data_IF_893160981612
#
_entry.id   IF_893160981612
#
_cell.length_a   1.000
_cell.length_b   1.000
_cell.length_c   1.000
_cell.angle_alpha   90.00
_cell.angle_beta   90.00
_cell.angle_gamma   90.00
#
_symmetry.space_group_name_H-M   'P 1'
#
loop_
_entity.id
_entity.type
_entity.pdbx_description
1 polymer ?
#
# COMPACT_ATOMS: atom_id res chain seq x y z
N UNK A 1 24.51 -21.61 1.68
CA UNK A 1 24.93 -20.55 2.67
C UNK A 1 23.83 -19.43 1.74
N UNK A 2 23.02 -18.91 2.83
CA UNK A 2 21.74 -18.04 2.29
C UNK A 2 22.29 -16.51 1.96
N UNK A 3 21.26 -16.02 0.52
CA UNK A 3 21.50 -14.85 0.39
C UNK A 3 21.12 -13.75 1.61
N UNK A 4 21.63 -12.99 2.40
CA UNK A 4 21.33 -12.27 3.21
C UNK A 4 20.72 -10.45 3.10
N UNK A 5 19.51 -10.63 1.92
CA UNK A 5 19.67 -9.55 1.59
C UNK A 5 18.64 -9.15 2.30
N UNK A 6 17.38 -9.87 2.94
CA UNK A 6 16.11 -9.29 3.44
C UNK A 6 16.83 -8.97 5.06
N UNK A 7 16.08 -7.55 4.74
CA UNK A 7 16.42 -6.90 6.39
C UNK A 7 16.28 -7.74 7.37
N UNK A 8 16.64 -8.52 8.59
CA UNK A 8 16.06 -8.84 9.70
C UNK A 8 15.66 -8.01 10.96
N UNK A 9 16.75 -6.73 10.93
CA UNK A 9 16.55 -6.07 11.87
C UNK A 9 15.98 -4.29 11.53
N UNK A 10 15.96 -3.66 12.07
CA UNK A 10 15.91 -2.19 11.76
C UNK A 10 16.78 -1.93 11.51
N UNK A 11 17.69 -1.80 11.98
CA UNK A 11 19.11 -1.32 11.49
C UNK A 11 19.68 -1.95 10.22
N UNK A 12 18.76 -3.02 9.83
CA UNK A 12 19.32 -3.36 8.59
C UNK A 12 18.64 -3.11 7.36
N UNK A 13 17.59 -2.13 7.84
CA UNK A 13 16.70 -1.26 6.63
C UNK A 13 17.01 -0.07 5.93
N UNK A 14 17.13 -0.16 4.60
CA UNK A 14 17.69 1.34 3.75
C UNK A 14 16.87 2.70 4.44
N UNK A 15 17.70 3.61 4.38
CA UNK A 15 17.38 5.27 4.83
C UNK A 15 15.85 5.28 4.42
N UNK A 16 15.36 4.74 2.91
CA UNK A 16 14.07 4.98 1.88
C UNK A 16 13.15 4.31 2.58
N UNK A 17 12.92 2.98 2.92
CA UNK A 17 11.98 2.02 3.35
C UNK A 17 12.02 2.93 5.41
N UNK A 18 12.90 3.45 6.09
CA UNK A 18 12.95 4.13 7.19
C UNK A 18 11.67 4.97 6.77
N UNK A 19 12.69 5.87 5.67
CA UNK A 19 11.36 6.82 5.62
C UNK A 19 10.07 6.69 4.73
N UNK A 20 10.00 6.32 4.01
CA UNK A 20 8.51 5.27 3.99
C UNK A 20 7.60 4.97 5.13
N UNK A 21 8.17 4.55 6.34
CA UNK A 21 7.38 3.84 7.31
C UNK A 21 7.40 5.39 8.11
N UNK A 22 8.44 6.37 8.38
CA UNK A 22 7.52 7.53 9.00
C UNK A 22 6.85 8.72 8.56
N UNK A 23 6.57 8.73 6.76
CA UNK A 23 5.32 8.76 6.35
C UNK A 23 4.33 8.16 6.67
N UNK A 24 4.23 6.72 6.84
CA UNK A 24 3.45 6.13 6.85
C UNK A 24 2.13 6.20 8.30
N UNK A 25 3.56 6.53 9.66
CA UNK A 25 3.06 6.86 11.23
C UNK A 25 2.39 8.36 10.88
N UNK A 26 3.50 9.20 10.14
CA UNK A 26 2.30 10.92 9.76
C UNK A 26 1.18 10.85 9.74
N UNK A 27 1.07 9.66 8.53
CA UNK A 27 0.05 9.81 7.64
C UNK A 27 -1.22 9.42 8.30
N UNK A 28 -1.10 8.24 9.17
CA UNK A 28 -1.75 7.53 10.61
C UNK A 28 -2.54 8.37 11.41
N UNK A 29 -1.68 9.27 11.92
CA UNK A 29 -1.78 10.38 12.90
C UNK A 29 -2.50 11.54 12.62
N UNK A 30 -2.07 12.09 11.07
CA UNK A 30 -3.14 12.53 10.75
C UNK A 30 -4.40 12.42 10.98
N UNK A 31 -4.76 10.67 10.04
CA UNK A 31 -5.78 9.82 10.18
C UNK A 31 -6.58 10.20 11.53
N UNK A 32 -6.03 9.99 12.90
CA UNK A 32 -6.46 9.41 14.08
C UNK A 32 -7.20 11.28 14.23
N UNK A 33 -6.28 11.83 14.22
CA UNK A 33 -6.67 13.47 14.42
C UNK A 33 -7.81 14.06 13.53
N UNK A 34 -7.96 13.27 12.55
CA UNK A 34 -9.68 13.49 11.96
C UNK A 34 -10.33 14.83 11.77
N UNK A 35 -9.90 15.79 12.16
CA UNK A 35 -10.31 16.97 12.15
C UNK A 35 -9.52 18.28 12.53
N UNK A 36 -8.49 17.86 12.67
CA UNK A 36 -7.43 19.44 13.36
C UNK A 36 -6.95 20.29 11.60
N UNK A 37 -6.83 19.22 10.32
CA UNK A 37 -6.78 19.65 9.19
C UNK A 37 -7.01 19.96 8.11
N UNK A 38 -7.31 21.15 7.46
CA UNK A 38 -7.67 21.04 6.08
C UNK A 38 -6.68 19.81 5.17
N UNK A 39 -7.70 20.08 4.01
CA UNK A 39 -6.96 18.55 3.42
C UNK A 39 -5.86 19.21 2.36
N UNK A 40 -5.91 20.54 2.39
CA UNK A 40 -4.75 21.28 1.39
C UNK A 40 -3.71 20.86 2.33
N UNK A 41 -3.37 21.21 3.63
CA UNK A 41 -2.53 21.19 4.82
C UNK A 41 -1.79 19.61 5.05
N UNK A 42 -2.81 18.80 4.76
CA UNK A 42 -2.52 17.15 4.57
C UNK A 42 -1.57 17.18 3.24
N UNK A 43 -2.12 17.21 2.52
CA UNK A 43 -1.22 17.48 1.08
C UNK A 43 0.10 18.08 1.26
N UNK A 44 0.37 19.74 1.62
CA UNK A 44 1.17 19.92 2.14
C UNK A 44 2.55 19.61 2.71
N UNK A 45 1.84 18.95 4.08
CA UNK A 45 2.56 18.03 5.04
C UNK A 45 3.20 16.70 4.24
N UNK A 46 2.09 15.97 4.02
CA UNK A 46 2.82 14.71 2.94
C UNK A 46 3.50 15.16 1.89
N UNK A 47 3.51 16.03 0.92
CA UNK A 47 4.29 16.32 0.04
C UNK A 47 5.77 17.17 0.68
N UNK A 48 5.51 17.49 2.01
CA UNK A 48 7.39 18.06 2.27
C UNK A 48 8.01 17.02 3.07
N UNK A 49 7.14 16.22 3.54
CA UNK A 49 7.97 14.55 3.89
C UNK A 49 8.74 13.97 2.48
N UNK A 50 7.92 13.77 1.77
CA UNK A 50 8.44 13.35 0.54
C UNK A 50 9.69 14.31 -0.17
N UNK A 51 9.11 15.28 -0.37
CA UNK A 51 10.45 16.11 -0.85
C UNK A 51 11.53 15.67 0.17
N UNK A 52 11.25 16.05 1.60
CA UNK A 52 12.63 15.44 2.70
C UNK A 52 13.07 14.30 2.45
N UNK A 53 12.41 13.56 2.15
CA UNK A 53 13.30 11.78 1.75
C UNK A 53 13.60 11.94 0.77
N UNK A 54 13.16 12.31 -0.20
CA UNK A 54 13.73 12.44 -1.71
C UNK A 54 14.33 13.23 -2.06
N UNK A 55 15.19 14.06 -1.47
CA UNK A 55 16.27 15.04 -1.11
C UNK A 55 17.43 14.08 -0.53
N UNK A 56 17.37 13.91 0.45
CA UNK A 56 18.15 13.32 1.42
C UNK A 56 18.46 11.88 0.49
N UNK A 57 17.87 11.10 0.35
CA UNK A 57 18.31 10.21 -0.53
C UNK A 57 18.98 10.21 -1.78
N UNK A 58 18.77 11.71 -2.58
CA UNK A 58 19.64 11.96 -3.71
C UNK A 58 20.71 12.51 -3.07
N UNK A 59 21.22 12.97 -2.16
CA UNK A 59 22.13 13.31 -1.21
C UNK A 59 23.28 12.33 -0.93
N UNK A 60 22.65 11.29 -0.57
CA UNK A 60 23.10 9.91 0.17
C UNK A 60 23.84 9.62 -1.20
N UNK A 61 22.76 8.78 -2.19
CA UNK A 61 23.03 8.77 -3.34
C UNK A 61 24.63 9.32 -4.29
N UNK A 62 24.30 10.46 -3.92
CA UNK A 62 25.44 11.06 -4.47
C UNK A 62 26.95 10.61 -4.01
N UNK A 63 26.86 10.92 -2.69
CA UNK A 63 27.57 10.64 -1.46
C UNK A 63 28.53 9.39 -1.92
N UNK A 64 27.42 8.43 -1.40
CA UNK A 64 28.01 6.84 -1.81
C UNK A 64 27.90 6.39 -3.63
N UNK A 65 28.27 7.14 -4.16
CA UNK A 65 28.57 6.97 -6.07
C UNK A 65 27.47 5.98 -6.33
N UNK A 66 26.56 6.17 -5.89
CA UNK A 66 25.22 5.18 -6.28
C UNK A 66 25.02 4.76 -7.97
N UNK A 67 25.10 3.60 -8.22
CA UNK A 67 25.09 3.56 -9.82
C UNK A 67 23.76 2.74 -10.32
N UNK A 68 22.32 3.33 -10.97
CA UNK A 68 21.66 2.87 -11.07
C UNK A 68 21.70 1.39 -12.39
N UNK A 69 21.30 0.73 -11.93
CA UNK A 69 22.28 -0.46 -12.73
C UNK A 69 21.08 -0.72 -14.06
N UNK A 70 20.28 -0.03 -14.46
CA UNK A 70 19.52 0.60 -15.52
C UNK A 70 18.32 -0.47 -15.34
N UNK A 71 17.46 -0.23 -16.51
CA UNK A 71 15.95 -0.68 -16.19
C UNK A 71 15.87 -1.72 -17.29
N UNK A 72 15.13 -3.26 -16.90
CA UNK A 72 15.35 -4.41 -17.28
C UNK A 72 13.87 -4.36 -17.95
N UNK A 73 13.17 -4.78 -19.89
CA UNK A 73 11.95 -4.64 -20.16
C UNK A 73 11.21 -5.31 -18.73
N UNK A 74 11.31 -6.52 -17.95
CA UNK A 74 10.75 -6.95 -17.49
C UNK A 74 10.35 -6.45 -15.85
N UNK A 75 11.46 -5.29 -15.87
CA UNK A 75 11.19 -4.44 -14.36
C UNK A 75 10.77 -3.07 -15.03
N UNK A 76 10.27 -2.89 -15.92
CA UNK A 76 9.86 -1.63 -16.88
C UNK A 76 8.37 -2.29 -16.71
N UNK A 77 7.97 -3.42 -17.62
CA UNK A 77 6.80 -4.39 -17.24
C UNK A 77 5.84 -3.79 -15.35
N UNK A 78 6.54 -4.72 -14.89
CA UNK A 78 6.53 -4.61 -13.59
C UNK A 78 5.90 -3.34 -12.89
N UNK A 79 6.65 -2.21 -13.35
CA UNK A 79 6.45 -0.85 -12.37
C UNK A 79 5.01 -0.32 -12.76
N UNK A 80 4.76 -0.52 -14.27
CA UNK A 80 4.01 -0.39 -15.40
C UNK A 80 2.55 -0.88 -14.95
N UNK A 81 2.83 -2.24 -14.20
CA UNK A 81 1.97 -3.19 -13.89
C UNK A 81 1.53 -2.57 -12.14
N UNK A 82 2.24 -2.64 -11.59
CA UNK A 82 2.57 -2.04 -9.86
C UNK A 82 1.58 -1.00 -9.95
N UNK A 83 1.66 0.40 -10.76
CA UNK A 83 1.13 1.23 -10.93
C UNK A 83 -0.08 1.33 -11.39
N UNK A 84 -0.54 0.51 -12.39
CA UNK A 84 -1.62 0.51 -13.09
C UNK A 84 -2.75 -0.03 -11.87
N UNK A 85 -2.42 -0.96 -11.07
CA UNK A 85 -3.13 -1.80 -9.94
C UNK A 85 -3.44 -0.99 -9.07
N UNK A 86 -1.91 0.13 -8.57
CA UNK A 86 -2.10 0.72 -7.66
C UNK A 86 -3.21 2.20 -8.25
N UNK A 87 -2.99 2.75 -9.21
CA UNK A 87 -4.23 3.54 -9.66
C UNK A 87 -5.58 3.29 -9.87
N UNK A 88 -5.81 1.92 -10.20
CA UNK A 88 -6.87 1.49 -9.33
C UNK A 88 -7.45 0.93 -8.71
N UNK A 89 -6.43 0.53 -7.55
CA UNK A 89 -6.88 0.38 -6.03
C UNK A 89 -7.20 2.36 -5.50
N UNK A 90 -6.39 3.08 -6.14
CA UNK A 90 -6.63 4.50 -5.78
C UNK A 90 -8.12 5.03 -6.32
N UNK A 91 -8.39 5.23 -7.07
CA UNK A 91 -9.49 5.06 -8.48
C UNK A 91 -10.91 4.59 -7.67
N UNK A 92 -10.73 3.36 -7.02
CA UNK A 92 -11.78 2.94 -5.83
C UNK A 92 -12.14 2.95 -4.97
N UNK A 93 -10.94 3.31 -4.07
CA UNK A 93 -10.63 3.94 -2.75
C UNK A 93 -10.90 5.44 -2.72
N UNK A 94 -11.11 6.28 -3.84
CA UNK A 94 -10.97 8.07 -4.57
C UNK A 94 -13.14 8.35 -4.80
N UNK A 95 -13.18 7.04 -5.24
CA UNK A 95 -14.45 7.07 -5.66
C UNK A 95 -15.75 7.94 -4.77
N UNK A 96 -15.57 7.56 -3.28
CA UNK A 96 -16.39 8.05 -2.57
C UNK A 96 -15.54 9.40 -2.49
N UNK A 97 -14.50 9.84 -2.26
CA UNK A 97 -14.31 11.29 -1.79
C UNK A 97 -14.06 12.25 -2.66
N UNK A 98 -13.93 12.22 -4.24
CA UNK A 98 -13.94 12.69 -5.44
C UNK A 98 -15.25 13.60 -5.58
N UNK A 99 -16.62 12.48 -5.25
CA UNK A 99 -17.95 12.96 -5.69
C UNK A 99 -18.60 13.62 -4.85
N UNK A 100 -18.44 13.56 -3.03
CA UNK A 100 -18.60 14.96 -2.04
C UNK A 100 -18.78 16.30 -2.78
N UNK A 101 -18.13 16.57 -3.58
CA UNK A 101 -18.76 17.60 -3.84
C UNK A 101 -19.89 18.12 -4.83
N UNK A 102 -20.99 16.82 -4.74
CA UNK A 102 -22.34 17.45 -5.55
C UNK A 102 -23.25 16.99 -3.97
N UNK A 103 -23.30 16.34 -3.54
CA UNK A 103 -23.93 16.06 -2.36
C UNK A 103 -23.62 16.75 -0.87
N UNK A 104 -23.75 17.41 -0.43
CA UNK A 104 -23.55 18.09 0.90
C UNK A 104 -23.15 17.11 2.28
N UNK A 105 -23.23 15.53 1.83
CA UNK A 105 -22.92 14.36 2.45
C UNK A 105 -21.30 14.40 2.56
N UNK A 106 -20.80 15.25 3.78
CA UNK A 106 -18.82 14.68 3.98
C UNK A 106 -18.07 14.84 3.29
N UNK A 107 -17.42 15.97 3.22
CA UNK A 107 -16.32 16.26 3.13
C UNK A 107 -15.26 15.30 2.57
N UNK A 108 -14.13 15.09 1.56
CA UNK A 108 -13.24 14.56 0.53
C UNK A 108 -11.70 14.76 2.09
N UNK A 109 -12.04 15.07 3.10
CA UNK A 109 -11.17 15.43 4.10
C UNK A 109 -10.70 14.78 4.72
N UNK A 110 -11.59 13.97 5.53
CA UNK A 110 -11.30 12.53 6.18
C UNK A 110 -10.70 11.38 6.04
N UNK A 111 -10.69 11.14 4.38
CA UNK A 111 -9.98 10.07 3.88
C UNK A 111 -8.59 10.57 2.95
N UNK A 112 -8.29 11.62 3.39
CA UNK A 112 -7.09 12.13 2.63
C UNK A 112 -5.81 11.70 2.81
N UNK A 113 -5.82 11.26 4.52
CA UNK A 113 -4.74 11.08 5.25
C UNK A 113 -4.24 9.33 4.62
N UNK A 114 -5.50 8.59 4.27
CA UNK A 114 -5.58 7.20 3.85
C UNK A 114 -5.29 7.04 2.61
N UNK A 115 -5.72 8.20 1.90
CA UNK A 115 -5.34 8.23 0.38
C UNK A 115 -3.87 8.64 0.09
N UNK A 116 -3.30 9.84 0.73
CA UNK A 116 -1.84 9.76 0.86
C UNK A 116 -1.03 8.72 1.40
N UNK A 117 -1.47 8.20 2.14
CA UNK A 117 -0.53 6.71 2.52
C UNK A 117 -0.79 6.10 1.33
N UNK A 118 -1.91 5.48 0.70
CA UNK A 118 -2.12 4.54 -0.35
C UNK A 118 -1.28 4.93 -1.51
N UNK A 119 -1.44 6.31 -1.43
CA UNK A 119 -0.79 6.70 -2.66
C UNK A 119 1.61 7.07 -2.62
N UNK A 120 1.84 6.92 -1.01
CA UNK A 120 3.12 7.04 -0.63
C UNK A 120 3.43 5.22 -0.86
N UNK A 121 2.62 4.74 -0.59
CA UNK A 121 2.81 2.93 -1.00
C UNK A 121 2.99 2.66 -2.62
N UNK A 122 2.16 3.87 -3.36
CA UNK A 122 2.03 3.46 -4.59
C UNK A 122 3.71 3.97 -5.19
N UNK A 123 3.67 4.91 -4.93
CA UNK A 123 5.18 5.44 -5.31
C UNK A 123 6.26 5.06 -4.57
N UNK A 124 6.54 4.45 -3.64
CA UNK A 124 7.44 3.46 -3.43
C UNK A 124 7.62 2.35 -3.83
N UNK A 125 6.51 1.48 -4.35
CA UNK A 125 6.26 0.51 -4.85
C UNK A 125 6.97 0.47 -6.44
N UNK A 126 6.07 1.48 -7.04
CA UNK A 126 6.99 1.70 -8.63
C UNK A 126 8.17 1.86 -8.24
N UNK A 127 8.90 2.79 -7.37
CA UNK A 127 10.51 2.54 -7.17
C UNK A 127 11.08 1.67 -7.10
N UNK A 128 10.45 1.08 -6.12
CA UNK A 128 11.48 -0.36 -5.65
C UNK A 128 11.42 -1.47 -6.94
N UNK A 129 10.08 -1.74 -7.47
CA UNK A 129 10.39 -2.11 -8.97
C UNK A 129 11.32 -1.92 -9.78
N UNK A 130 11.97 -0.42 -9.93
CA UNK A 130 12.29 0.13 -10.87
C UNK A 130 14.02 0.20 -10.39
N UNK A 131 14.46 -0.40 -8.87
CA UNK A 131 15.42 -0.36 -7.82
C UNK A 131 15.99 0.89 -7.94
N UNK A 132 14.86 2.09 -7.81
CA UNK A 132 15.40 3.22 -7.29
C UNK A 132 15.50 3.47 -5.93
N UNK A 133 14.42 2.59 -5.16
CA UNK A 133 14.29 2.35 -3.96
C UNK A 133 15.13 1.14 -3.38
N UNK A 134 15.76 1.18 -2.45
CA UNK A 134 15.52 -0.21 -1.87
C UNK A 134 15.08 -1.03 -0.28
N UNK A 135 14.74 -1.74 0.25
CA UNK A 135 14.32 -2.43 1.41
C UNK A 135 15.48 -2.80 1.89
N UNK A 136 16.45 -3.11 1.58
CA UNK A 136 17.51 -3.46 2.52
C UNK A 136 18.80 -2.67 2.26
N UNK A 137 19.69 -1.78 3.56
CA UNK A 137 20.89 -1.25 3.14
C UNK A 137 21.89 -2.27 2.68
N UNK A 138 22.51 -3.75 2.62
CA UNK A 138 23.01 -4.21 1.74
C UNK A 138 22.61 -4.37 0.86
N UNK A 139 21.45 -4.60 -0.21
CA UNK A 139 21.16 -4.30 -1.20
C UNK A 139 21.61 -3.30 -1.77
N UNK A 140 21.36 -1.80 -1.18
CA UNK A 140 21.82 -0.36 -1.52
C UNK A 140 23.99 -0.21 -1.69
N UNK A 141 23.92 -0.60 -0.77
CA UNK A 141 26.04 -1.30 -0.54
C UNK A 141 25.88 -1.91 -1.84
N UNK A 142 25.49 -2.87 -2.33
CA UNK A 142 25.62 -3.58 -3.10
C UNK A 142 25.91 -2.89 -4.73
N UNK A 143 24.91 -1.85 -4.46
CA UNK A 143 25.23 -1.11 -5.89
C UNK A 143 26.01 -0.07 -5.88
N UNK A 144 26.70 0.73 -5.28
CA UNK A 144 27.56 1.68 -4.64
C UNK A 144 28.29 1.19 -4.94
N UNK A 145 29.06 0.14 -5.25
CA UNK A 145 30.32 -0.53 -5.50
C UNK A 145 31.45 -1.10 -4.41
N UNK A 146 30.69 -0.83 -2.96
CA UNK A 146 31.60 -1.18 -2.03
C UNK A 146 31.69 -2.72 -1.47
N UNK A 147 30.96 -3.32 -2.58
CA UNK A 147 30.93 -4.95 -2.12
C UNK A 147 31.40 -5.84 -3.36
N UNK A 148 31.59 -5.32 -4.86
CA UNK A 148 31.26 -6.00 -6.05
C UNK A 148 32.34 -7.10 -6.44
N UNK A 149 33.36 -7.45 -5.20
CA UNK A 149 34.41 -8.49 -5.21
C UNK A 149 33.84 -9.59 -4.62
N UNK A 150 33.06 -9.35 -3.53
CA UNK A 150 32.41 -10.84 -2.74
C UNK A 150 31.78 -11.62 -3.52
N UNK A 151 32.29 -12.73 -4.11
CA UNK A 151 31.96 -13.92 -4.82
C UNK A 151 30.43 -14.48 -4.15
N UNK A 152 29.30 -13.77 -4.98
CA UNK A 152 28.14 -13.98 -4.04
C UNK A 152 28.10 -15.42 -3.72
N UNK A 153 27.35 -16.09 -2.90
CA UNK A 153 27.58 -17.62 -2.16
C UNK A 153 26.55 -18.21 -3.41
N UNK A 154 26.82 -19.41 -3.92
CA UNK A 154 25.66 -20.28 -5.20
C UNK A 154 24.53 -20.60 -4.06
N UNK A 155 23.79 -19.71 -4.88
CA UNK A 155 22.37 -19.89 -3.72
C UNK A 155 22.13 -21.55 -4.20
N UNK A 156 21.67 -22.31 -3.36
CA UNK A 156 21.04 -23.51 -3.54
C UNK A 156 19.17 -23.04 -4.19
N UNK A 157 19.20 -24.22 -5.20
CA UNK A 157 18.05 -23.71 -5.49
C UNK A 157 16.90 -23.74 -4.20
N UNK A 158 15.81 -22.99 -4.52
CA UNK A 158 14.64 -23.22 -3.59
C UNK A 158 13.91 -24.37 -3.52
N UNK A 159 13.80 -24.05 -2.25
CA UNK A 159 12.69 -25.74 -2.42
C UNK A 159 11.47 -25.47 -2.73
N UNK A 160 11.08 -26.53 -3.60
CA UNK A 160 9.72 -26.48 -4.09
C UNK A 160 8.47 -25.89 -3.40
N UNK A 161 8.25 -26.19 -2.50
CA UNK A 161 7.46 -26.70 -1.50
C UNK A 161 7.20 -24.92 -1.11
N UNK A 162 8.48 -24.01 -1.14
CA UNK A 162 8.19 -22.57 -0.06
C UNK A 162 8.03 -21.85 -1.73
N UNK A 163 8.31 -22.23 -3.07
CA UNK A 163 8.29 -21.90 -4.49
C UNK A 163 6.41 -21.89 -4.49
N UNK A 164 6.06 -23.08 -3.99
CA UNK A 164 4.58 -23.02 -4.04
C UNK A 164 3.78 -22.25 -2.63
N UNK A 165 4.10 -22.36 -1.57
CA UNK A 165 3.64 -21.40 -0.91
C UNK A 165 3.76 -19.84 -0.84
N UNK A 166 4.47 -19.18 -1.71
CA UNK A 166 4.47 -17.89 -2.29
C UNK A 166 3.70 -17.81 -3.49
N UNK A 167 3.15 -18.36 -4.40
CA UNK A 167 2.26 -19.14 -5.06
C UNK A 167 0.77 -18.47 -4.55
N UNK A 168 0.56 -19.51 -3.79
CA UNK A 168 -0.24 -19.94 -3.22
C UNK A 168 -0.98 -18.32 -1.99
N UNK A 169 0.40 -17.49 -1.48
CA UNK A 169 -0.15 -16.71 -1.04
C UNK A 169 -0.42 -15.40 -1.83
N UNK A 170 0.29 -15.24 -2.79
CA UNK A 170 -0.09 -14.39 -3.45
C UNK A 170 -1.24 -14.30 -4.09
N UNK A 171 -2.04 -15.91 -4.48
CA UNK A 171 -2.86 -15.86 -5.31
C UNK A 171 -4.06 -15.26 -3.50
N UNK A 172 -4.19 -15.80 -2.45
CA UNK A 172 -5.02 -15.20 -1.49
C UNK A 172 -4.06 -14.23 -0.93
N UNK A 173 -3.35 -13.27 -1.45
CA UNK A 173 -3.33 -11.73 -1.57
C UNK A 173 -4.22 -11.69 -2.34
N UNK A 174 -4.15 -11.53 -3.58
CA UNK A 174 -5.00 -10.94 -4.57
C UNK A 174 -6.58 -10.84 -4.50
N UNK A 175 -6.89 -12.31 -4.00
CA UNK A 175 -8.43 -12.90 -3.75
C UNK A 175 -8.82 -11.52 -2.65
N UNK A 176 -8.08 -11.21 -1.11
CA UNK A 176 -8.54 -10.58 -0.59
C UNK A 176 -8.50 -8.88 -0.97
N UNK A 177 -7.69 -8.68 -1.26
CA UNK A 177 -7.44 -7.33 -2.13
C UNK A 177 -8.40 -6.95 -3.33
N UNK A 178 -8.74 -8.12 -4.35
CA UNK A 178 -10.29 -7.74 -4.90
C UNK A 178 -11.06 -7.96 -4.11
N UNK A 179 -11.71 -8.72 -3.21
CA UNK A 179 -12.44 -8.33 -2.33
C UNK A 179 -12.89 -6.88 -1.88
N UNK A 180 -11.56 -6.43 -1.18
CA UNK A 180 -11.67 -5.13 -0.98
C UNK A 180 -12.56 -4.13 -1.74
N UNK A 181 -11.56 -4.64 -2.88
CA UNK A 181 -11.72 -3.49 -4.21
C UNK A 181 -12.96 -3.07 -4.10
N UNK A 182 -13.89 -4.54 -4.59
CA UNK A 182 -14.99 -4.82 -4.40
C UNK A 182 -15.82 -3.91 -3.76
N UNK A 183 -15.90 -3.78 -1.92
CA UNK A 183 -16.33 -3.52 -1.23
C UNK A 183 -16.28 -1.51 -1.10
N UNK A 184 -15.09 -1.49 -1.75
CA UNK A 184 -14.58 0.46 -1.74
C UNK A 184 -15.70 0.65 -2.76
N UNK A 185 -15.84 -0.16 -4.08
CA UNK A 185 -16.67 0.59 -5.13
C UNK A 185 -18.33 0.08 -4.67
N UNK A 186 -18.92 -0.87 -4.48
CA UNK A 186 -20.36 -1.06 -3.77
C UNK A 186 -20.30 -0.22 -2.71
N UNK A 187 -19.63 -0.01 -1.93
CA UNK A 187 -20.13 0.93 -0.62
C UNK A 187 -20.44 1.99 -1.31
N UNK A 188 -19.57 2.54 -1.92
CA UNK A 188 -19.46 4.08 -2.63
C UNK A 188 -20.72 4.28 -3.63
N UNK A 189 -21.10 3.01 -4.34
CA UNK A 189 -22.36 3.00 -5.33
C UNK A 189 -23.52 3.11 -4.17
N UNK A 190 -23.33 2.47 -3.35
CA UNK A 190 -24.67 2.57 -2.15
C UNK A 190 -24.78 4.08 -1.81
N UNK A 191 -23.65 4.43 -1.33
CA UNK A 191 -24.00 5.36 -0.79
C UNK A 191 -24.12 6.95 -1.73
N UNK A 192 -24.07 6.79 -2.80
CA UNK A 192 -24.79 7.58 -4.04
C UNK A 192 -26.11 7.24 -4.17
N UNK A 193 -26.44 6.13 -4.06
CA UNK A 193 -27.72 6.08 -4.38
C UNK A 193 -28.46 6.41 -2.64
N UNK A 194 -28.36 6.70 -1.38
CA UNK A 194 -29.15 6.16 -0.67
C UNK A 194 -29.94 7.33 -0.59
N UNK A 195 -31.00 7.37 -0.18
CA UNK A 195 -31.92 8.73 0.45
C UNK A 195 -31.72 9.67 1.17
N UNK A 196 -31.83 10.72 1.59
CA UNK A 196 -32.23 11.22 2.94
C UNK A 196 -33.28 11.26 3.77
N UNK A 197 -34.10 10.74 2.93
CA UNK A 197 -35.13 10.42 3.87
C UNK A 197 -35.46 9.28 4.15
N UNK A 198 -35.96 8.44 4.90
CA UNK A 198 -36.68 7.06 4.36
C UNK A 198 -37.42 6.78 3.20
N UNK A 199 -37.24 5.80 2.53
CA UNK A 199 -38.54 5.75 1.37
C UNK A 199 -38.85 3.55 1.27
N UNK A 200 -39.62 3.64 0.32
CA UNK A 200 -40.01 2.31 0.70
C UNK A 200 -39.02 1.37 0.04
N UNK A 201 -38.32 1.19 -0.77
CA UNK A 201 -36.80 0.68 -1.02
C UNK A 201 -35.70 0.70 -0.46
N UNK A 202 -35.73 2.13 0.10
CA UNK A 202 -34.75 2.45 0.89
C UNK A 202 -35.04 2.40 2.43
N UNK A 203 -34.90 1.80 3.39
CA UNK A 203 -35.73 1.25 4.68
C UNK A 203 -34.29 1.78 5.94
N UNK A 204 -33.10 1.05 5.50
CA UNK A 204 -31.89 1.02 6.51
C UNK A 204 -31.10 2.01 6.84
N UNK A 205 -31.42 2.75 8.24
CA UNK A 205 -30.70 4.11 8.39
C UNK A 205 -29.14 3.07 8.45
N UNK A 206 -28.39 4.55 7.79
CA UNK A 206 -26.85 4.22 8.00
C UNK A 206 -26.19 5.79 8.27
N UNK A 207 -25.53 5.74 9.71
CA UNK A 207 -24.42 6.87 10.31
C UNK A 207 -23.22 6.69 9.76
N UNK A 208 -23.43 7.70 8.46
CA UNK A 208 -22.24 8.11 7.54
C UNK A 208 -21.89 9.78 7.89
N UNK A 209 -20.83 9.61 9.26
CA UNK A 209 -20.38 10.55 9.76
C UNK A 209 -20.78 11.53 10.62
N UNK A 210 -22.04 10.96 11.27
CA UNK A 210 -22.87 11.97 12.07
C UNK A 210 -24.09 12.43 10.70
N UNK A 211 -23.91 12.26 9.85
CA UNK A 211 -25.24 12.16 8.75
C UNK A 211 -26.25 10.68 8.43
N UNK A 212 -27.13 11.19 8.56
CA UNK A 212 -28.35 9.53 8.70
C UNK A 212 -28.58 9.35 7.25
N UNK A 213 -28.32 8.44 6.55
CA UNK A 213 -29.24 8.10 5.08
C UNK A 213 -29.73 6.68 5.22
N UNK A 214 -30.13 6.68 4.27
CA UNK A 214 -31.35 5.26 4.08
C UNK A 214 -30.60 4.85 2.77
N UNK A 215 -30.42 3.08 2.80
CA UNK A 215 -30.41 2.57 1.87
C UNK A 215 -30.71 1.60 1.65
N UNK A 216 -30.86 1.05 0.85
CA UNK A 216 -31.88 -0.80 0.31
C UNK A 216 -31.07 -1.63 1.40
N UNK A 217 -32.33 -2.53 2.27
CA UNK A 217 -31.51 -4.01 2.50
C UNK A 217 -30.36 -4.96 2.02
N UNK A 218 -30.84 -4.86 0.85
CA UNK A 218 -29.90 -5.96 -0.08
C UNK A 218 -28.59 -5.65 -0.07
N UNK A 219 -28.04 -4.51 -0.42
CA UNK A 219 -27.04 -3.21 -0.84
C UNK A 219 -25.97 -3.52 0.28
N UNK A 220 -26.84 -2.72 1.44
CA UNK A 220 -26.24 -2.80 3.20
C UNK A 220 -25.94 -3.93 3.49
N UNK A 221 -26.44 -5.40 3.25
CA UNK A 221 -26.21 -6.29 3.80
C UNK A 221 -25.07 -7.00 2.66
N UNK A 222 -24.45 -7.07 1.51
CA UNK A 222 -23.73 -7.36 1.12
C UNK A 222 -21.97 -6.12 0.83
N UNK A 223 -22.36 -4.93 1.57
CA UNK A 223 -21.54 -3.90 2.10
C UNK A 223 -20.66 -4.63 3.25
N UNK A 224 -21.74 -5.05 4.00
CA UNK A 224 -21.43 -5.47 5.58
C UNK A 224 -21.02 -6.84 5.22
N UNK A 225 -20.98 -7.75 4.43
CA UNK A 225 -20.36 -8.70 4.24
C UNK A 225 -19.20 -8.60 3.61
N UNK A 226 -18.64 -8.05 2.73
CA UNK A 226 -18.13 -7.39 2.02
C UNK A 226 -16.85 -6.56 2.90
N UNK A 227 -17.42 -5.58 3.90
CA UNK A 227 -16.59 -5.26 5.13
C UNK A 227 -16.10 -6.24 5.56
N UNK A 228 -16.76 -6.94 6.55
CA UNK A 228 -16.43 -7.82 7.55
C UNK A 228 -15.19 -9.15 6.47
N UNK A 229 -15.40 -9.81 5.28
CA UNK A 229 -14.67 -10.17 4.59
C UNK A 229 -12.75 -9.06 4.76
N UNK A 230 -12.98 -7.96 4.13
CA UNK A 230 -12.08 -7.13 4.51
C UNK A 230 -11.19 -6.87 5.92
N UNK A 231 -11.91 -6.23 6.77
CA UNK A 231 -11.33 -6.47 8.35
C UNK A 231 -10.82 -8.03 8.54
N UNK A 232 -11.12 -8.58 8.09
CA UNK A 232 -10.38 -10.13 8.62
C UNK A 232 -9.73 -10.62 7.38
N UNK A 233 -9.46 -10.20 5.93
CA UNK A 233 -8.82 -11.24 4.84
C UNK A 233 -7.49 -10.12 4.96
N UNK A 234 -7.58 -8.74 5.61
CA UNK A 234 -6.41 -8.34 5.63
C UNK A 234 -5.18 -8.10 6.52
N UNK A 235 -6.05 -8.57 7.88
CA UNK A 235 -5.20 -8.43 9.24
C UNK A 235 -4.43 -10.08 9.05
N UNK A 236 -5.27 -11.20 8.09
CA UNK A 236 -5.03 -12.35 8.31
C UNK A 236 -3.65 -12.42 7.77
N UNK A 237 -3.85 -11.45 6.01
CA UNK A 237 -2.92 -11.47 4.73
C UNK A 237 -1.73 -11.15 5.56
N UNK A 238 -1.52 -10.23 5.95
CA UNK A 238 -0.44 -9.61 7.05
C UNK A 238 0.08 -10.46 7.69
N UNK A 239 -0.77 -11.25 8.75
CA UNK A 239 -0.33 -11.99 9.86
C UNK A 239 0.74 -12.77 9.38
N UNK A 240 0.06 -13.70 8.05
CA UNK A 240 0.20 -14.77 7.34
C UNK A 240 1.87 -14.62 6.25
N UNK A 241 1.64 -13.14 6.00
CA UNK A 241 3.04 -12.80 5.97
C UNK A 241 4.31 -12.76 6.40
N UNK A 242 4.00 -11.99 7.92
CA UNK A 242 4.82 -11.80 8.68
C UNK A 242 5.20 -13.48 9.23
N UNK A 243 4.27 -14.60 8.87
CA UNK A 243 4.70 -15.64 9.42
C UNK A 243 4.97 -16.55 8.50
N UNK A 244 5.16 -16.42 7.61
CA UNK A 244 5.80 -16.81 5.89
C UNK A 244 7.29 -16.18 5.75
N UNK A 245 7.57 -15.21 6.40
CA UNK A 245 9.01 -14.15 5.82
C UNK A 245 10.07 -14.70 7.70
N UNK A 246 8.92 -14.43 8.47
CA UNK A 246 9.79 -14.27 9.92
C UNK A 246 10.13 -15.71 10.41
N UNK A 247 9.45 -16.68 10.48
CA UNK A 247 8.88 -17.87 10.82
C UNK A 247 9.59 -18.85 10.02
N UNK A 248 9.21 -19.00 8.93
CA UNK A 248 9.40 -20.21 7.85
C UNK A 248 10.41 -19.44 6.74
N UNK A 249 10.75 -18.57 7.25
CA UNK A 249 11.87 -17.77 6.23
C UNK A 249 11.89 -18.28 4.67
N UNK A 250 10.67 -17.58 4.41
CA UNK A 250 9.99 -17.84 2.76
C UNK A 250 10.37 -15.97 2.34
N UNK A 251 10.80 -15.96 1.38
CA UNK A 251 11.05 -14.48 0.50
C UNK A 251 10.34 -13.96 -0.58
N UNK A 252 9.57 -13.24 -0.46
CA UNK A 252 8.36 -12.63 -1.53
C UNK A 252 8.79 -12.12 -2.27
N UNK A 253 10.58 -11.67 -2.52
CA UNK A 253 10.64 -10.61 -3.45
C UNK A 253 11.94 -11.30 -5.20
N UNK A 254 11.45 -12.91 -4.55
CA UNK A 254 12.24 -13.33 -5.60
C UNK A 254 11.26 -14.49 -6.09
N UNK A 255 10.69 -14.29 -7.13
CA UNK A 255 10.10 -15.22 -8.52
C UNK A 255 10.87 -15.31 -9.23
N UNK A 256 11.90 -16.69 -9.32
CA UNK A 256 12.57 -17.18 -10.19
C UNK A 256 11.79 -18.40 -10.77
#
# INVERSE_FOLDING_TARGET
MFSDDNPRTWSDMSFEFKGMFAYHIVMVAMFLTGRGLAFVEQILIAAAIMLAIAIASFVRRRRHRWRWRGLTPLRAGGAVLVAALMAFFLFAAAGGALQAQGLALGRPFELGPWMLAGLGIAVFSVLNVLRITHISEKAFQEECGEQAGVAKPELLPEPRWKVITKYVFAAAFLFVWLGSMTFFYLNDRMLRAASPTPTVEQTVAINNKGVTVYVAPAEKHLVDQLQGFMFIGIPAAIATAFFLQFVLKIRFNEFR
#
